data_IF_396194990562
#
_entry.id   IF_396194990562
#
_cell.length_a   1.000
_cell.length_b   1.000
_cell.length_c   1.000
_cell.angle_alpha   90.00
_cell.angle_beta   90.00
_cell.angle_gamma   90.00
#
_symmetry.space_group_name_H-M   'P 1'
#
loop_
_entity.id
_entity.type
_entity.pdbx_description
1 polymer ?
#
# COMPACT_ATOMS: atom_id res chain seq x y z
N UNK A 1 2.56 11.21 2.56
CA UNK A 1 3.70 11.57 1.92
C UNK A 1 3.38 10.59 0.16
N UNK A 2 3.91 10.79 -0.74
CA UNK A 2 3.61 10.57 -1.87
C UNK A 2 5.09 10.14 -2.65
N UNK A 3 5.71 8.75 -3.32
CA UNK A 3 6.54 8.61 -4.24
C UNK A 3 6.31 7.87 -5.36
N UNK A 4 6.87 7.79 -6.52
CA UNK A 4 6.80 7.79 -7.69
C UNK A 4 8.26 7.77 -8.34
N UNK A 5 8.74 7.22 -9.48
CA UNK A 5 9.97 7.04 -9.94
C UNK A 5 10.23 8.63 -10.53
N UNK A 6 9.31 9.50 -10.65
CA UNK A 6 9.61 10.57 -11.50
C UNK A 6 9.08 12.06 -10.58
N UNK A 7 8.10 11.30 -9.09
CA UNK A 7 7.62 12.16 -8.45
C UNK A 7 7.93 12.10 -7.02
N UNK A 8 8.14 12.95 -5.95
CA UNK A 8 7.68 12.92 -4.55
C UNK A 8 7.05 14.01 -3.96
N UNK A 9 6.04 13.73 -3.46
CA UNK A 9 5.18 14.93 -3.04
C UNK A 9 5.30 14.78 -1.04
N UNK A 10 5.12 15.52 -0.70
CA UNK A 10 5.34 15.51 0.88
C UNK A 10 4.13 16.80 0.87
N UNK A 11 3.21 16.04 2.25
CA UNK A 11 1.86 17.04 2.70
C UNK A 11 2.56 17.48 4.28
N UNK A 12 2.59 18.25 4.70
CA UNK A 12 2.86 19.02 6.00
C UNK A 12 1.52 19.56 6.56
N UNK A 13 1.36 19.12 7.95
CA UNK A 13 0.26 19.26 8.35
C UNK A 13 0.48 21.21 9.13
N UNK A 14 0.88 21.78 8.43
CA UNK A 14 1.15 23.54 8.53
C UNK A 14 -0.14 24.08 8.35
N UNK A 15 -1.03 24.54 9.45
CA UNK A 15 -2.60 25.45 8.91
C UNK A 15 -1.85 26.69 7.90
N UNK A 16 -2.02 27.13 6.78
CA UNK A 16 -1.97 28.02 6.42
C UNK A 16 -3.39 29.13 6.46
N UNK A 17 -2.94 30.22 7.75
CA UNK A 17 -4.07 31.15 7.53
C UNK A 17 -4.55 31.72 6.32
N UNK A 18 -3.78 31.99 5.47
CA UNK A 18 -4.05 32.51 4.08
C UNK A 18 -4.77 31.73 3.07
N UNK A 19 -4.91 30.62 3.07
CA UNK A 19 -5.43 29.54 2.78
C UNK A 19 -6.37 28.52 3.12
N UNK A 20 -7.27 29.25 4.13
CA UNK A 20 -8.49 28.67 4.76
C UNK A 20 -7.97 27.19 5.49
N UNK A 21 -6.74 27.05 5.96
CA UNK A 21 -6.55 25.66 6.68
C UNK A 21 -5.96 24.32 5.67
N UNK A 22 -5.81 24.96 4.47
CA UNK A 22 -5.51 23.74 3.32
C UNK A 22 -3.72 23.19 3.48
N UNK A 23 -3.94 21.69 4.04
CA UNK A 23 -2.06 21.29 4.18
C UNK A 23 -1.42 21.90 3.18
N UNK A 24 0.13 22.48 3.73
CA UNK A 24 1.65 22.74 2.40
C UNK A 24 1.48 21.49 1.91
N UNK A 25 2.01 21.74 0.49
CA UNK A 25 1.95 20.93 -0.23
C UNK A 25 3.63 20.80 -0.64
N UNK A 26 4.23 19.97 -0.96
CA UNK A 26 5.51 20.51 -1.49
C UNK A 26 5.68 19.10 -2.84
N UNK A 27 5.83 19.46 -4.02
CA UNK A 27 5.68 18.30 -5.02
C UNK A 27 7.22 18.48 -5.69
N UNK A 28 7.83 17.75 -5.80
CA UNK A 28 9.11 17.79 -6.48
C UNK A 28 9.07 16.66 -7.49
N UNK A 29 9.31 16.88 -9.01
CA UNK A 29 9.56 16.36 -10.34
C UNK A 29 11.19 16.32 -10.66
N UNK A 30 11.15 14.98 -11.18
CA UNK A 30 12.73 14.71 -11.76
C UNK A 30 13.37 15.29 -12.71
N UNK A 31 14.20 16.41 -12.43
CA UNK A 31 14.59 16.96 -14.18
C UNK A 31 15.69 16.42 -14.17
N UNK A 32 16.53 15.35 -13.87
CA UNK A 32 17.55 14.68 -13.83
C UNK A 32 17.98 13.82 -13.15
N UNK A 33 19.28 12.81 -13.15
CA UNK A 33 19.76 12.07 -12.16
C UNK A 33 18.57 10.89 -11.58
N UNK A 34 19.35 10.19 -10.82
CA UNK A 34 18.48 8.95 -10.08
C UNK A 34 16.86 8.83 -10.08
N UNK A 35 16.11 8.08 -9.94
CA UNK A 35 15.03 8.28 -9.78
C UNK A 35 15.02 8.41 -8.31
N UNK A 36 13.31 8.79 -7.93
CA UNK A 36 13.23 8.97 -6.81
C UNK A 36 13.00 7.79 -5.39
N UNK A 37 12.54 6.45 -6.59
CA UNK A 37 12.35 5.78 -6.02
C UNK A 37 13.87 4.61 -4.99
N UNK A 38 14.92 5.07 -5.49
CA UNK A 38 16.06 5.45 -4.65
C UNK A 38 16.01 5.35 -3.48
N UNK A 39 15.29 6.36 -2.91
CA UNK A 39 14.87 7.15 -1.49
C UNK A 39 14.13 6.23 -0.93
N UNK A 40 13.21 5.24 -1.57
CA UNK A 40 12.04 4.20 -0.72
C UNK A 40 12.90 3.11 0.35
N UNK A 41 13.96 2.76 0.37
CA UNK A 41 14.50 2.40 1.81
C UNK A 41 14.60 3.06 2.67
N UNK A 42 15.34 4.11 2.66
CA UNK A 42 14.75 5.11 3.86
C UNK A 42 13.53 5.55 4.08
N UNK A 43 12.52 6.17 2.88
CA UNK A 43 11.63 6.34 3.67
C UNK A 43 10.13 5.59 4.25
N UNK A 44 10.61 4.22 4.17
CA UNK A 44 10.05 2.86 4.58
C UNK A 44 9.97 2.89 6.25
N UNK A 45 11.42 3.54 6.32
CA UNK A 45 12.07 3.50 8.07
C UNK A 45 11.04 4.03 9.00
N UNK A 46 11.39 5.36 7.93
CA UNK A 46 11.44 6.79 8.73
C UNK A 46 9.89 7.20 8.90
N UNK A 47 8.86 7.18 8.28
CA UNK A 47 7.67 7.55 7.73
C UNK A 47 6.82 6.47 8.65
N UNK A 48 5.44 7.02 8.77
CA UNK A 48 4.49 6.79 9.50
C UNK A 48 3.29 5.83 7.71
N UNK A 49 2.50 5.46 8.63
CA UNK A 49 1.45 4.56 8.00
C UNK A 49 0.53 5.54 6.85
N UNK A 50 1.10 6.76 6.58
CA UNK A 50 0.45 7.60 5.49
C UNK A 50 1.54 7.37 4.56
N UNK A 51 2.46 6.96 4.14
CA UNK A 51 3.01 6.36 3.32
C UNK A 51 2.87 6.17 1.86
N UNK A 52 2.81 6.59 0.67
CA UNK A 52 2.13 6.13 -0.41
C UNK A 52 2.91 5.79 -1.73
N UNK A 53 3.56 4.41 -1.66
CA UNK A 53 4.14 3.94 -2.37
C UNK A 53 3.62 3.34 -3.82
N UNK A 54 4.24 4.68 -5.41
CA UNK A 54 3.53 4.29 -6.16
C UNK A 54 4.07 3.67 -7.52
N UNK A 55 5.04 2.51 -6.93
CA UNK A 55 5.90 1.56 -7.69
C UNK A 55 5.76 0.35 -7.03
N UNK A 56 6.12 -0.75 -7.50
CA UNK A 56 6.10 -1.99 -7.77
C UNK A 56 7.31 -2.52 -7.06
N UNK A 57 7.92 -2.52 -5.65
CA UNK A 57 8.99 -2.72 -4.83
C UNK A 57 8.95 -4.50 -4.76
N UNK A 58 9.65 -5.43 -5.95
CA UNK A 58 9.81 -6.21 -5.53
C UNK A 58 11.48 -7.02 -5.34
N UNK A 59 12.12 -6.19 -3.87
CA UNK A 59 12.61 -6.59 -3.26
C UNK A 59 12.54 -7.88 -2.52
N UNK A 60 11.60 -7.81 -1.62
CA UNK A 60 11.58 -9.11 -0.30
C UNK A 60 11.09 -10.30 -1.64
N UNK A 61 11.37 -11.46 -0.41
CA UNK A 61 10.88 -12.92 -1.24
C UNK A 61 9.54 -12.89 -1.75
N UNK A 62 8.88 -13.57 -2.65
CA UNK A 62 7.62 -13.55 -2.72
C UNK A 62 6.91 -14.61 -1.68
N UNK A 63 6.22 -14.86 -1.13
CA UNK A 63 5.19 -16.13 -0.66
C UNK A 63 4.28 -16.42 -1.67
N UNK A 64 3.22 -15.87 -2.11
CA UNK A 64 2.64 -16.04 -3.08
C UNK A 64 2.08 -14.94 -4.06
N UNK A 65 1.78 -15.20 -5.27
CA UNK A 65 0.97 -14.41 -5.91
C UNK A 65 -0.01 -14.48 -6.95
N UNK A 66 -0.85 -13.39 -7.09
CA UNK A 66 -1.92 -13.84 -7.77
C UNK A 66 -2.11 -12.50 -8.90
N UNK A 67 -2.93 -13.19 -10.06
CA UNK A 67 -2.98 -12.10 -10.93
C UNK A 67 -4.56 -11.41 -10.86
N UNK A 68 -4.46 -10.20 -11.49
CA UNK A 68 -5.74 -9.63 -10.51
C UNK A 68 -6.44 -8.53 -11.78
N UNK A 69 -7.46 -7.70 -11.42
CA UNK A 69 -7.49 -6.70 -12.02
C UNK A 69 -8.26 -5.40 -10.85
N UNK A 70 -7.39 -4.66 -10.44
CA UNK A 70 -7.55 -3.44 -9.63
C UNK A 70 -9.30 -2.96 -10.62
N UNK A 71 -10.28 -2.85 -9.96
CA UNK A 71 -10.96 -1.62 -10.45
C UNK A 71 -10.92 -0.15 -9.85
N UNK A 72 -11.36 0.23 -10.90
CA UNK A 72 -11.29 1.73 -11.74
C UNK A 72 -12.43 2.49 -11.42
N UNK A 73 -12.52 3.87 -11.62
CA UNK A 73 -13.68 4.37 -11.95
C UNK A 73 -14.23 4.47 -13.03
N UNK A 74 -13.42 4.73 -14.31
CA UNK A 74 -13.80 4.57 -15.75
C UNK A 74 -13.40 3.31 -16.30
N UNK A 75 -11.82 2.76 -15.82
CA UNK A 75 -11.00 1.84 -16.51
C UNK A 75 -10.57 0.96 -15.42
N UNK A 76 -10.50 -0.35 -15.32
CA UNK A 76 -9.74 -0.84 -14.19
C UNK A 76 -7.81 -0.81 -14.81
N UNK A 77 -7.12 -1.68 -14.04
CA UNK A 77 -5.59 -2.41 -14.25
C UNK A 77 -5.33 -3.17 -14.17
N UNK A 78 -4.80 -3.94 -15.03
CA UNK A 78 -4.40 -5.40 -14.90
C UNK A 78 -3.03 -5.94 -14.20
N UNK A 79 -3.02 -6.33 -13.30
CA UNK A 79 -1.67 -7.22 -12.96
C UNK A 79 -1.59 -7.89 -11.99
N UNK A 80 -0.39 -8.22 -11.37
CA UNK A 80 -0.02 -9.09 -10.49
C UNK A 80 -0.27 -8.41 -8.93
N UNK A 81 -0.74 -9.35 -8.19
CA UNK A 81 -0.80 -8.85 -6.40
C UNK A 81 -0.05 -9.84 -6.47
N UNK A 82 1.45 -9.55 -5.51
CA UNK A 82 2.46 -10.47 -4.47
C UNK A 82 2.38 -9.64 -3.20
N UNK A 83 2.43 -11.10 -2.45
CA UNK A 83 2.56 -10.59 -1.16
C UNK A 83 3.72 -11.38 -0.76
N UNK A 84 4.62 -10.36 0.17
CA UNK A 84 5.67 -10.92 0.94
C UNK A 84 5.60 -10.75 2.48
N UNK A 85 6.92 -10.86 3.22
CA UNK A 85 6.69 -10.73 4.54
C UNK A 85 6.02 -9.97 5.38
N UNK A 86 6.82 -9.03 4.66
CA UNK A 86 6.79 -7.52 5.31
C UNK A 86 5.41 -6.35 4.08
N UNK A 87 5.52 -6.98 3.06
CA UNK A 87 4.82 -5.80 2.44
C UNK A 87 3.95 -6.39 1.28
N UNK A 88 2.53 -6.21 0.58
CA UNK A 88 1.87 -6.34 -0.58
C UNK A 88 1.98 -5.34 -1.61
N UNK A 89 2.52 -6.18 -2.84
CA UNK A 89 2.68 -4.74 -4.16
C UNK A 89 1.63 -5.27 -5.07
N UNK A 90 1.27 -4.68 -5.60
CA UNK A 90 0.07 -4.74 -7.08
C UNK A 90 1.20 -4.12 -7.86
N UNK A 91 1.63 -5.05 -9.00
CA UNK A 91 2.35 -4.56 -9.88
C UNK A 91 1.38 -4.65 -11.24
N UNK A 92 1.59 -3.17 -11.80
CA UNK A 92 0.61 -2.97 -13.42
C UNK A 92 1.77 -2.32 -14.12
N UNK A 93 1.65 -3.12 -15.73
CA UNK A 93 2.39 -2.36 -16.57
C UNK A 93 1.75 -0.58 -16.86
N UNK A 94 0.43 -0.57 -16.12
CA UNK A 94 0.04 0.81 -16.31
C UNK A 94 0.87 1.42 -15.84
N UNK A 95 1.41 2.79 -16.44
CA UNK A 95 1.80 3.84 -15.81
C UNK A 95 1.62 4.19 -14.54
N UNK A 96 2.27 4.00 -13.31
CA UNK A 96 1.76 5.21 -12.45
C UNK A 96 0.71 4.08 -11.42
N UNK A 97 -0.40 2.80 -11.88
CA UNK A 97 -0.53 2.49 -11.23
C UNK A 97 -0.23 0.83 -9.96
N UNK A 98 1.55 0.93 -10.43
CA UNK A 98 1.77 0.12 -9.48
C UNK A 98 2.00 0.28 -7.89
N UNK A 99 1.54 -0.06 -6.60
CA UNK A 99 1.43 0.42 -5.71
C UNK A 99 2.42 -0.98 -4.70
N UNK A 100 3.09 -0.65 -3.67
CA UNK A 100 3.59 -1.02 -2.30
C UNK A 100 3.18 -0.61 -0.95
N UNK A 101 2.74 -1.56 -0.50
CA UNK A 101 2.37 -1.21 1.01
C UNK A 101 2.95 -2.20 1.93
N UNK A 102 3.03 -1.42 3.12
CA UNK A 102 3.96 -1.90 3.85
C UNK A 102 2.26 -2.61 4.72
N UNK A 103 2.54 -3.61 5.64
CA UNK A 103 1.32 -4.04 7.01
C UNK A 103 0.62 -2.76 7.56
N UNK A 104 1.76 -1.70 7.90
CA UNK A 104 1.55 -0.88 8.85
C UNK A 104 0.54 -0.13 7.61
N UNK A 105 0.54 0.45 6.81
CA UNK A 105 -0.17 1.24 5.86
C UNK A 105 -1.10 0.84 5.28
N UNK A 106 -1.96 -0.61 5.63
CA UNK A 106 -3.09 -1.02 5.59
C UNK A 106 -4.02 -0.63 7.00
N UNK A 107 -4.93 0.10 6.55
CA UNK A 107 -6.04 0.18 7.84
C UNK A 107 -6.90 -0.92 7.66
N UNK A 108 -7.74 -1.83 6.64
CA UNK A 108 -8.53 -2.48 6.57
C UNK A 108 -7.68 -4.30 5.28
N UNK A 109 -7.52 -5.47 5.60
CA UNK A 109 -8.03 -6.27 4.45
C UNK A 109 -9.20 -6.85 4.48
N UNK A 110 -9.56 -7.24 3.74
CA UNK A 110 -10.91 -7.75 3.68
C UNK A 110 -10.89 -8.89 2.26
N UNK A 111 -11.94 -10.02 2.58
CA UNK A 111 -12.04 -10.69 1.62
C UNK A 111 -13.73 -10.86 1.24
N UNK A 112 -14.19 -10.39 0.33
CA UNK A 112 -15.77 -10.89 0.04
C UNK A 112 -16.20 -12.30 -0.60
N UNK A 113 -15.09 -12.82 -1.01
CA UNK A 113 -15.72 -14.14 -1.88
C UNK A 113 -14.02 -14.40 -2.56
N UNK A 114 -14.00 -15.71 -2.91
CA UNK A 114 -12.27 -16.26 -3.01
C UNK A 114 -12.09 -15.65 -4.45
N UNK A 115 -12.45 -14.96 -4.99
CA UNK A 115 -12.06 -13.81 -6.20
C UNK A 115 -12.04 -12.32 -5.71
N UNK A 116 -12.57 -12.01 -4.86
CA UNK A 116 -12.04 -10.74 -4.44
C UNK A 116 -11.50 -10.30 -3.05
N UNK A 117 -10.57 -9.38 -3.54
CA UNK A 117 -9.64 -8.98 -2.04
C UNK A 117 -9.52 -7.11 -1.81
N UNK A 118 -10.30 -6.62 -1.09
CA UNK A 118 -9.82 -5.28 -0.98
C UNK A 118 -8.86 -4.87 -0.01
N UNK A 119 -8.23 -3.73 -0.02
CA UNK A 119 -7.15 -3.01 0.91
C UNK A 119 -7.60 -1.91 0.71
N UNK A 120 -7.75 -1.12 1.68
CA UNK A 120 -8.07 0.09 2.45
C UNK A 120 -6.75 0.38 3.16
N UNK A 121 -6.05 1.50 2.63
CA UNK A 121 -5.34 2.20 3.24
C UNK A 121 -4.92 3.68 3.89
N UNK A 122 -4.31 4.11 4.86
CA UNK A 122 -4.59 5.49 5.15
C UNK A 122 -4.36 6.70 4.01
N UNK A 123 -3.74 6.29 2.88
CA UNK A 123 -3.79 7.29 1.53
C UNK A 123 -4.69 8.27 1.65
N UNK A 124 -4.68 9.69 2.22
CA UNK A 124 -5.33 10.67 1.75
C UNK A 124 -5.04 10.97 0.60
N UNK A 125 -6.27 11.15 -0.58
CA UNK A 125 -6.09 11.41 -1.69
C UNK A 125 -6.26 13.40 -2.14
N UNK A 126 -5.07 13.49 -2.87
CA UNK A 126 -4.69 14.80 -3.17
C UNK A 126 -5.97 15.83 -3.90
N UNK A 127 -6.70 14.92 -4.09
CA UNK A 127 -8.64 15.71 -4.87
C UNK A 127 -9.97 14.52 -3.61
N UNK A 128 -9.41 13.86 -3.02
CA UNK A 128 -10.94 13.35 -1.61
C UNK A 128 -10.59 14.43 -0.16
N UNK A 129 -11.31 14.50 0.50
CA UNK A 129 -11.21 15.07 2.40
C UNK A 129 -11.42 13.98 2.36
N UNK A 130 -11.04 12.22 1.82
CA UNK A 130 -11.18 11.36 3.02
C UNK A 130 -10.00 10.58 3.36
N UNK A 131 -9.68 10.57 4.28
CA UNK A 131 -8.41 9.80 5.02
C UNK A 131 -8.00 8.77 4.63
N UNK A 132 -8.74 8.13 3.93
CA UNK A 132 -8.60 6.71 3.15
C UNK A 132 -8.64 6.48 1.83
N UNK A 133 -8.18 5.14 1.17
CA UNK A 133 -8.29 4.81 -0.48
C UNK A 133 -8.58 3.58 -0.45
N UNK A 134 -9.47 3.11 -1.26
CA UNK A 134 -9.91 1.85 -1.26
C UNK A 134 -8.88 1.26 -2.81
N UNK A 135 -8.82 0.26 -2.62
CA UNK A 135 -8.24 -0.99 -3.37
C UNK A 135 -8.90 -2.47 -3.98
N UNK A 136 -9.94 -2.15 -4.55
CA UNK A 136 -10.52 -3.40 -4.55
C UNK A 136 -10.30 -4.29 -6.10
N UNK A 137 -9.60 -5.30 -5.67
CA UNK A 137 -9.26 -6.75 -6.77
C UNK A 137 -9.99 -7.72 -7.18
N UNK A 138 -10.40 -7.80 -8.31
CA UNK A 138 -10.95 -9.15 -8.89
C UNK A 138 -10.01 -10.17 -9.75
N UNK A 139 -9.30 -11.20 -8.71
CA UNK A 139 -8.60 -11.99 -8.86
C UNK A 139 -8.75 -13.23 -9.82
N UNK A 140 -7.96 -13.70 -10.76
CA UNK A 140 -8.27 -14.44 -11.61
C UNK A 140 -8.15 -15.85 -11.68
N UNK A 141 -8.26 -16.08 -10.33
CA UNK A 141 -7.99 -17.29 -9.70
C UNK A 141 -8.83 -17.60 -8.34
N UNK A 142 -9.32 -18.43 -7.58
CA UNK A 142 -9.52 -18.08 -6.38
C UNK A 142 -8.66 -17.90 -5.21
N UNK A 143 -8.68 -17.58 -4.31
CA UNK A 143 -7.79 -16.88 -3.26
C UNK A 143 -8.33 -18.34 -2.26
N UNK A 144 -7.06 -19.19 -1.96
CA UNK A 144 -7.23 -20.27 -1.62
C UNK A 144 -7.43 -19.58 0.18
N UNK A 145 -8.73 -20.12 1.25
CA UNK A 145 -9.08 -20.18 2.30
C UNK A 145 -7.40 -19.72 3.24
N UNK A 146 -6.50 -20.70 3.36
CA UNK A 146 -5.30 -20.74 4.25
C UNK A 146 -4.96 -19.84 3.79
N UNK A 147 -4.29 -19.55 2.21
CA UNK A 147 -4.05 -18.45 2.18
C UNK A 147 -4.13 -16.68 2.27
N UNK A 148 -5.87 -16.57 2.04
CA UNK A 148 -6.14 -15.75 3.16
C UNK A 148 -6.41 -15.55 4.56
N UNK A 149 -6.40 -16.67 4.88
CA UNK A 149 -6.01 -16.67 6.78
C UNK A 149 -4.59 -16.50 7.12
N UNK A 150 -3.87 -16.66 6.32
CA UNK A 150 -2.59 -16.46 7.07
C UNK A 150 -2.58 -14.95 6.87
N UNK A 151 -2.35 -14.51 5.48
CA UNK A 151 -2.50 -13.05 5.28
C UNK A 151 -3.10 -11.96 6.16
N UNK A 152 -4.05 -12.31 6.54
CA UNK A 152 -4.62 -11.86 7.50
C UNK A 152 -4.46 -11.90 8.81
N UNK A 153 -4.29 -12.97 9.35
CA UNK A 153 -2.69 -12.79 10.49
C UNK A 153 -1.86 -11.98 10.02
N UNK A 154 -0.95 -12.86 9.13
CA UNK A 154 0.14 -11.53 9.05
C UNK A 154 -0.15 -9.98 9.11
N UNK A 155 -1.27 -9.59 8.52
CA UNK A 155 -1.35 -8.11 8.14
C UNK A 155 -1.86 -7.77 10.10
N UNK A 156 -2.66 -8.75 10.42
CA UNK A 156 -3.20 -8.05 11.84
C UNK A 156 -1.97 -8.27 13.61
N UNK A 157 -0.58 -9.36 12.88
CA UNK A 157 0.14 -9.15 13.99
C UNK A 157 1.06 -8.14 13.40
N UNK A 158 1.53 -7.77 12.13
CA UNK A 158 2.30 -6.50 11.51
C UNK A 158 1.33 -5.31 11.46
N UNK A 159 0.42 -4.77 11.42
CA UNK A 159 -0.56 -3.41 11.75
C UNK A 159 -0.67 -3.14 12.87
N UNK A 160 -1.23 -4.13 13.74
CA UNK A 160 -1.35 -4.18 15.10
C UNK A 160 -0.66 -4.47 16.56
N UNK A 161 0.33 -4.51 16.01
CA UNK A 161 1.50 -4.87 17.22
C UNK A 161 0.84 -6.23 18.07
N UNK A 162 -0.19 -6.99 18.01
CA UNK A 162 -0.05 -8.62 18.05
C UNK A 162 0.83 -9.20 18.32
N UNK A 163 1.84 -9.02 19.47
CA UNK A 163 2.71 -10.03 19.88
C UNK A 163 1.53 -11.06 20.29
N UNK A 164 1.39 -12.11 19.38
CA UNK A 164 0.82 -13.61 19.94
C UNK A 164 1.88 -14.11 21.47
N UNK A 165 1.30 -13.79 22.71
CA UNK A 165 1.96 -14.18 23.52
C UNK A 165 2.15 -15.89 23.45
N UNK A 166 3.20 -16.59 23.34
CA UNK A 166 3.45 -17.79 23.29
C UNK A 166 2.95 -17.96 24.98
N UNK A 167 1.56 -19.24 24.24
CA UNK A 167 1.33 -20.19 25.11
C UNK A 167 2.47 -20.78 25.95
N UNK A 168 3.43 -20.28 26.94
CA UNK A 168 4.02 -21.28 27.98
C UNK A 168 2.99 -22.38 28.88
N UNK A 169 3.39 -23.29 27.82
CA UNK A 169 2.91 -24.84 28.82
C UNK A 169 4.08 -25.60 29.28
N UNK A 170 4.38 -26.01 30.54
CA UNK A 170 5.23 -26.32 30.65
C UNK A 170 6.14 -27.39 30.27
N UNK A 171 6.67 -27.86 31.95
CA UNK A 171 6.79 -29.00 33.45
C UNK A 171 6.28 -27.97 34.20
#
# INVERSE_FOLDING_TARGET
>A
MYLSEDRLTILSYQDNLWQLGADRRYSFLRAGGPPFSRAYPLLRQQMDQRLVVALADDSQPCLWEVPVKLQGRLRGSHGVLRVSEDTIVYRSDRRGQSRTWRYTDIDNLTSSGPFELTIVTFERSLWHYGGRRLFQFQLKQPLDPERYNELWLRWQQRAKGLRLLGRAVGP
#
